data_IF_134334663837
#
_entry.id   IF_134334663837
#
_cell.length_a   1.000
_cell.length_b   1.000
_cell.length_c   1.000
_cell.angle_alpha   90.00
_cell.angle_beta   90.00
_cell.angle_gamma   90.00
#
_symmetry.space_group_name_H-M   'P 1'
#
loop_
_entity.id
_entity.type
_entity.pdbx_description
1 polymer ?
#
# COMPACT_ATOMS: atom_id res chain seq x y z
N UNK A 1 0.37 16.24 -26.44
CA UNK A 1 1.32 16.57 -25.26
C UNK A 1 1.74 14.97 -24.62
N UNK A 2 3.06 14.46 -24.15
CA UNK A 2 3.25 12.97 -23.79
C UNK A 2 2.73 12.96 -22.79
N UNK A 3 2.39 11.77 -21.91
CA UNK A 3 2.27 11.64 -21.03
C UNK A 3 3.54 10.90 -20.51
N UNK A 4 4.11 11.44 -19.17
CA UNK A 4 5.15 11.21 -18.46
C UNK A 4 4.92 10.16 -17.66
N UNK A 5 5.56 8.73 -18.03
CA UNK A 5 5.95 7.55 -17.22
C UNK A 5 6.84 6.68 -17.21
N UNK A 6 8.05 7.33 -16.63
CA UNK A 6 9.31 7.29 -16.39
C UNK A 6 9.81 6.08 -15.11
N UNK A 7 9.11 5.89 -14.49
CA UNK A 7 9.21 4.46 -13.64
C UNK A 7 8.46 2.95 -13.95
N UNK A 8 9.24 2.14 -14.25
CA UNK A 8 9.08 0.79 -14.46
C UNK A 8 9.38 -0.03 -13.55
N UNK A 9 9.86 -0.25 -12.40
CA UNK A 9 10.02 -0.59 -11.25
C UNK A 9 9.15 -0.58 -10.13
N UNK A 10 9.15 -1.83 -9.12
CA UNK A 10 8.06 -1.93 -8.22
C UNK A 10 8.37 -1.37 -7.05
N UNK A 11 7.64 -0.20 -6.30
CA UNK A 11 7.87 0.11 -5.21
C UNK A 11 8.91 1.68 -5.01
N UNK A 12 8.84 2.02 -6.65
CA UNK A 12 9.79 3.31 -6.99
C UNK A 12 9.08 4.65 -7.10
N UNK A 13 9.89 5.70 -6.62
CA UNK A 13 8.56 6.90 -5.97
C UNK A 13 8.03 7.40 -7.22
N UNK A 14 6.80 7.43 -7.13
CA UNK A 14 6.47 8.05 -8.78
C UNK A 14 6.47 9.61 -8.63
N UNK A 15 7.92 10.28 -8.42
CA UNK A 15 6.93 11.63 -7.82
C UNK A 15 7.71 12.50 -9.03
N UNK A 16 7.87 11.53 -10.13
CA UNK A 16 8.15 12.41 -11.21
C UNK A 16 7.21 11.78 -12.57
N UNK A 17 6.37 11.15 -12.45
CA UNK A 17 5.51 10.72 -13.17
C UNK A 17 3.47 11.49 -12.99
N UNK A 18 3.11 11.42 -14.17
CA UNK A 18 1.34 11.76 -14.36
C UNK A 18 1.31 9.94 -13.23
N UNK A 19 -0.08 10.97 -12.41
CA UNK A 19 -0.30 9.98 -11.50
C UNK A 19 -1.89 10.43 -10.64
N UNK A 20 -2.28 8.68 -10.10
CA UNK A 20 -3.83 9.56 -9.71
C UNK A 20 -3.53 8.75 -8.71
N UNK A 21 -4.07 9.25 -7.20
CA UNK A 21 -4.50 8.83 -5.91
C UNK A 21 -5.40 8.96 -5.69
N UNK A 22 -5.63 8.12 -4.41
CA UNK A 22 -7.26 8.27 -3.55
C UNK A 22 -7.61 7.56 -2.17
N UNK A 23 -7.81 7.95 -1.35
CA UNK A 23 -7.99 7.93 -0.20
C UNK A 23 -9.47 7.03 -0.13
N UNK A 24 -9.57 6.33 1.10
CA UNK A 24 -10.80 5.58 1.84
C UNK A 24 -10.69 5.76 3.00
N UNK A 25 -11.55 6.47 3.80
CA UNK A 25 -11.79 6.59 5.18
C UNK A 25 -13.24 5.72 5.36
N UNK A 26 -12.65 4.19 5.62
CA UNK A 26 -13.88 2.98 6.05
C UNK A 26 -14.75 3.12 6.82
N UNK A 27 -13.71 3.54 8.08
CA UNK A 27 -14.60 3.78 9.04
C UNK A 27 -15.23 5.54 9.51
N UNK A 28 -15.04 6.64 8.69
CA UNK A 28 -15.68 7.70 8.55
C UNK A 28 -15.08 8.56 10.29
N UNK A 29 -13.82 8.16 10.66
CA UNK A 29 -13.36 8.47 11.95
C UNK A 29 -12.24 10.05 11.48
N UNK A 30 -12.03 10.41 10.31
CA UNK A 30 -11.30 11.27 9.74
C UNK A 30 -9.89 11.29 9.93
N UNK A 31 -9.21 10.29 10.43
CA UNK A 31 -7.90 9.70 11.20
C UNK A 31 -7.18 8.89 10.32
N UNK A 32 -8.01 7.46 9.84
CA UNK A 32 -7.28 6.34 9.23
C UNK A 32 -7.87 6.48 8.27
N UNK A 33 -7.60 5.54 7.46
CA UNK A 33 -7.91 5.16 6.14
C UNK A 33 -6.88 4.85 5.29
N UNK A 34 -7.28 4.11 3.79
CA UNK A 34 -6.62 3.51 3.21
C UNK A 34 -5.65 4.46 1.80
N UNK A 35 -4.82 4.32 1.78
CA UNK A 35 -4.64 5.21 0.62
C UNK A 35 -3.56 4.49 -0.58
N UNK A 36 -4.04 4.93 -2.19
CA UNK A 36 -3.78 3.99 -3.27
C UNK A 36 -2.86 5.51 -4.25
N UNK A 37 -1.93 4.77 -5.31
CA UNK A 37 -1.83 5.17 -6.59
C UNK A 37 -1.17 4.41 -7.10
N UNK A 38 -1.45 5.11 -8.51
CA UNK A 38 -1.06 4.16 -9.94
C UNK A 38 -0.86 5.06 -10.75
N UNK A 39 0.36 5.18 -11.80
CA UNK A 39 0.58 5.75 -12.94
C UNK A 39 -0.17 5.24 -13.86
N UNK A 40 0.03 5.98 -15.10
CA UNK A 40 -0.30 5.83 -16.14
C UNK A 40 0.84 4.24 -16.91
N UNK A 41 1.90 4.05 -16.76
CA UNK A 41 3.06 2.58 -17.04
C UNK A 41 1.88 1.68 -16.38
N UNK A 42 0.74 1.44 -15.47
CA UNK A 42 0.11 0.62 -14.61
C UNK A 42 0.72 0.42 -13.24
N UNK A 43 1.94 1.06 -12.63
CA UNK A 43 2.83 0.90 -11.57
C UNK A 43 1.62 0.90 -9.80
N UNK A 44 1.62 0.60 -9.06
CA UNK A 44 0.98 0.68 -8.21
C UNK A 44 1.20 0.79 -6.81
N UNK A 45 0.62 1.27 -6.03
CA UNK A 45 1.09 1.60 -4.93
C UNK A 45 0.22 1.39 -3.90
N UNK A 46 0.24 1.28 -2.22
CA UNK A 46 -0.61 1.67 -1.40
C UNK A 46 -0.21 1.75 0.06
N UNK A 47 -0.97 1.47 0.93
CA UNK A 47 -0.31 1.89 2.44
C UNK A 47 -1.61 2.55 3.18
N UNK A 48 -1.78 2.65 4.58
CA UNK A 48 -2.67 3.22 5.33
C UNK A 48 -2.37 4.53 5.98
N UNK A 49 -3.05 5.43 6.20
CA UNK A 49 -3.42 6.50 6.32
C UNK A 49 -3.42 6.51 7.87
N UNK A 50 -2.04 7.34 8.33
CA UNK A 50 -2.89 7.58 10.09
C UNK A 50 -2.19 8.74 10.57
N UNK A 51 -3.46 9.70 10.77
CA UNK A 51 -3.52 10.99 11.39
C UNK A 51 -2.32 11.18 12.70
N UNK A 52 -0.85 10.78 12.30
CA UNK A 52 -0.37 11.42 13.27
C UNK A 52 -0.31 12.59 13.30
N UNK A 53 -0.60 13.60 14.95
CA UNK A 53 -0.70 14.99 15.31
C UNK A 53 0.58 15.65 14.94
N UNK A 54 1.76 14.86 14.61
CA UNK A 54 2.93 15.30 14.39
C UNK A 54 2.93 15.66 13.11
N UNK A 55 3.28 17.34 12.70
CA UNK A 55 3.97 17.48 11.52
C UNK A 55 5.04 17.04 11.37
N UNK A 56 5.25 16.11 10.30
CA UNK A 56 6.55 15.40 9.68
C UNK A 56 7.21 16.64 9.05
N UNK A 57 8.10 17.21 10.17
CA UNK A 57 9.30 17.85 9.17
C UNK A 57 10.30 16.96 8.31
N UNK A 58 9.86 17.74 6.92
CA UNK A 58 10.55 17.19 6.08
C UNK A 58 12.07 15.98 6.28
N UNK A 59 11.73 14.83 5.83
CA UNK A 59 12.48 13.83 5.26
C UNK A 59 12.95 14.70 4.11
N UNK A 60 14.23 15.18 4.04
CA UNK A 60 15.23 15.71 2.56
C UNK A 60 14.96 14.23 1.53
N UNK A 61 14.56 14.63 0.72
CA UNK A 61 14.93 13.29 -0.51
C UNK A 61 13.01 12.77 -0.55
N UNK A 62 12.39 13.54 -1.96
CA UNK A 62 10.75 13.47 -2.56
C UNK A 62 9.92 14.07 -1.70
N UNK A 63 9.49 14.82 -3.10
CA UNK A 63 8.34 16.12 -2.57
C UNK A 63 7.62 15.94 -1.78
N UNK A 64 7.15 16.32 -0.64
CA UNK A 64 6.61 16.48 0.55
C UNK A 64 5.76 17.42 0.59
N UNK A 65 4.17 16.75 0.24
CA UNK A 65 2.88 17.95 0.87
C UNK A 65 2.46 17.19 1.87
N UNK A 66 2.41 18.07 3.07
CA UNK A 66 2.34 17.64 4.15
C UNK A 66 1.22 17.35 4.72
N UNK A 67 0.90 15.86 5.23
CA UNK A 67 -0.02 15.14 6.04
C UNK A 67 -0.19 13.92 5.65
N UNK A 68 0.30 13.14 6.90
CA UNK A 68 -0.09 11.45 7.23
C UNK A 68 1.28 10.95 6.39
N UNK A 69 1.86 10.72 7.22
CA UNK A 69 3.10 9.03 6.55
C UNK A 69 2.10 7.88 6.37
N UNK A 70 1.71 8.01 4.74
CA UNK A 70 1.13 6.68 4.95
C UNK A 70 2.27 5.91 4.80
N UNK A 71 2.21 4.32 5.68
CA UNK A 71 2.55 2.73 5.89
C UNK A 71 2.22 2.38 4.81
N UNK A 72 3.49 2.59 3.94
CA UNK A 72 3.32 1.65 2.35
C UNK A 72 3.58 0.18 2.61
N UNK A 73 3.78 -0.40 4.09
CA UNK A 73 4.52 -1.61 4.51
C UNK A 73 3.06 -2.32 4.71
N UNK A 74 1.90 -1.72 4.16
CA UNK A 74 0.33 -2.53 4.13
C UNK A 74 0.28 -2.56 2.51
N UNK A 75 0.27 -4.19 1.71
CA UNK A 75 -0.19 -4.33 0.18
C UNK A 75 -1.18 -4.94 0.57
N UNK A 76 -2.37 -4.83 -0.07
CA UNK A 76 -3.68 -4.55 -0.21
C UNK A 76 -3.78 -5.56 -1.52
N UNK A 77 -4.87 -6.88 -1.04
CA UNK A 77 -5.77 -7.38 -2.47
C UNK A 77 -6.14 -6.00 -3.74
N UNK A 78 -5.77 -5.59 -4.78
CA UNK A 78 -6.51 -5.07 -5.60
C UNK A 78 -5.54 -4.90 -6.87
N UNK A 79 -6.80 -5.03 -8.14
CA UNK A 79 -5.90 -4.56 -9.33
C UNK A 79 -6.30 -3.39 -9.91
N UNK A 80 -5.63 -2.87 -11.14
CA UNK A 80 -5.69 -1.87 -11.98
C UNK A 80 -5.38 -2.25 -12.88
N UNK A 81 -6.13 -1.90 -13.89
CA UNK A 81 -5.58 -1.74 -15.62
C UNK A 81 -5.69 -0.22 -16.20
N UNK A 82 -4.27 -0.01 -16.80
CA UNK A 82 -4.79 1.52 -17.03
C UNK A 82 -4.41 1.17 -19.01
N UNK A 83 -4.57 2.47 -19.67
CA UNK A 83 -4.91 2.15 -21.17
C UNK A 83 -4.51 3.66 -21.38
N UNK A 84 -3.25 3.60 -22.51
CA UNK A 84 -3.16 5.23 -23.06
C UNK A 84 -4.04 5.38 -24.19
N UNK A 85 -4.24 6.47 -23.93
CA UNK A 85 -5.04 6.83 -25.20
C UNK A 85 -4.93 8.03 -25.70
N UNK A 86 -5.42 8.59 -27.08
CA UNK A 86 -4.72 9.91 -28.01
C UNK A 86 -5.01 11.05 -27.08
N UNK A 87 -5.81 11.35 -26.58
CA UNK A 87 -6.24 12.43 -25.18
C UNK A 87 -5.24 12.22 -24.10
N UNK A 88 -4.74 11.37 -23.34
CA UNK A 88 -4.03 11.14 -22.15
C UNK A 88 -4.29 9.62 -21.86
N UNK A 89 -4.33 9.53 -20.48
CA UNK A 89 -4.60 7.61 -20.33
C UNK A 89 -5.85 7.95 -18.87
N UNK A 90 -6.38 6.50 -19.37
CA UNK A 90 -7.33 6.32 -18.08
C UNK A 90 -7.15 5.30 -17.59
N UNK A 91 -7.30 4.95 -15.38
CA UNK A 91 -7.64 3.26 -15.50
C UNK A 91 -8.66 3.38 -15.16
N UNK A 92 -8.94 1.71 -14.66
CA UNK A 92 -10.06 0.71 -14.40
C UNK A 92 -9.32 0.25 -12.77
N UNK A 93 -10.31 0.64 -11.37
CA UNK A 93 -9.76 -0.05 -10.84
C UNK A 93 -10.89 -0.91 -9.58
N UNK A 94 -10.09 -2.29 -9.32
CA UNK A 94 -10.86 -3.26 -8.84
C UNK A 94 -10.27 -3.42 -7.53
N UNK A 95 -11.46 -2.67 -6.35
CA UNK A 95 -10.68 -2.94 -5.09
C UNK A 95 -11.68 -4.30 -4.16
N UNK A 96 -11.09 -5.58 -4.21
CA UNK A 96 -12.37 -6.14 -2.88
C UNK A 96 -12.71 -5.56 -1.79
N UNK A 97 -13.71 -5.81 -1.70
CA UNK A 97 -13.84 -5.57 -0.17
C UNK A 97 -13.57 -5.89 0.72
N UNK A 98 -13.32 -7.38 0.82
CA UNK A 98 -11.95 -8.03 1.48
C UNK A 98 -10.85 -7.68 1.76
N UNK A 99 -10.62 -6.75 0.94
CA UNK A 99 -9.01 -6.29 1.17
C UNK A 99 -9.26 -5.48 2.54
N UNK A 100 -10.15 -4.32 2.82
CA UNK A 100 -10.61 -3.24 3.32
C UNK A 100 -10.85 -4.05 4.80
N UNK A 101 -10.88 -3.35 5.54
CA UNK A 101 -11.30 -3.09 7.25
C UNK A 101 -12.14 -1.95 6.83
N UNK A 102 -13.35 -2.62 7.48
CA UNK A 102 -14.62 -1.23 7.18
C UNK A 102 -16.02 -1.77 8.59
N UNK A 103 -16.80 -1.31 8.88
CA UNK A 103 -18.26 -1.56 9.41
C UNK A 103 -18.93 -1.81 8.47
N UNK A 104 -19.83 -2.90 7.98
CA UNK A 104 -20.81 -3.32 7.17
C UNK A 104 -22.06 -2.24 7.49
N UNK A 105 -22.23 -2.20 8.83
CA UNK A 105 -23.49 -1.19 9.10
C UNK A 105 -23.22 0.43 8.46
N UNK A 106 -21.70 0.75 8.09
CA UNK A 106 -21.50 2.07 8.16
C UNK A 106 -22.02 2.15 6.25
N UNK A 107 -22.82 2.74 5.75
CA UNK A 107 -23.45 3.11 4.54
C UNK A 107 -22.59 4.15 3.81
N UNK A 108 -21.80 4.93 4.56
CA UNK A 108 -20.61 6.14 4.39
C UNK A 108 -19.57 5.89 4.53
N UNK A 109 -18.81 6.13 3.51
CA UNK A 109 -17.26 6.25 3.98
C UNK A 109 -16.69 7.76 3.47
N UNK A 110 -15.78 8.10 4.23
CA UNK A 110 -14.85 9.09 3.16
C UNK A 110 -13.93 8.78 1.83
N UNK A 111 -14.15 9.85 1.42
CA UNK A 111 -13.10 9.63 -0.37
C UNK A 111 -12.74 10.64 -0.31
N UNK A 112 -11.57 11.09 -1.17
CA UNK A 112 -10.94 11.91 -1.63
C UNK A 112 -9.77 11.19 -3.43
N UNK A 113 -9.55 12.30 -3.94
CA UNK A 113 -9.25 12.10 -5.07
C UNK A 113 -8.27 12.84 -5.80
N UNK A 114 -6.62 12.64 -6.33
CA UNK A 114 -5.71 13.79 -6.60
C UNK A 114 -5.14 13.54 -8.04
N UNK A 115 -4.95 14.14 -8.91
CA UNK A 115 -4.38 13.82 -10.22
C UNK A 115 -3.15 14.77 -10.04
N UNK A 116 -2.10 13.98 -10.35
CA UNK A 116 -0.86 14.97 -10.84
C UNK A 116 -0.66 14.96 -12.06
N UNK A 117 -0.18 15.69 -12.70
CA UNK A 117 -0.24 16.24 -14.57
C UNK A 117 1.23 16.47 -14.23
N UNK A 118 2.09 15.84 -14.36
CA UNK A 118 3.74 16.58 -14.52
C UNK A 118 4.42 17.60 -15.48
N UNK A 119 4.01 17.10 -16.84
CA UNK A 119 4.14 17.91 -17.55
C UNK A 119 3.27 19.01 -17.58
N UNK A 120 2.89 19.54 -16.77
CA UNK A 120 1.82 20.89 -16.25
C UNK A 120 2.40 21.36 -15.47
N UNK A 121 2.96 20.87 -14.33
CA UNK A 121 3.64 20.63 -12.59
C UNK A 121 2.28 20.69 -12.71
N UNK A 122 1.17 20.45 -12.64
CA UNK A 122 -0.52 20.31 -11.89
C UNK A 122 -1.14 19.57 -10.92
N UNK A 123 -1.50 19.86 -9.89
CA UNK A 123 -2.31 18.66 -8.73
C UNK A 123 -3.69 19.20 -8.97
N UNK A 124 -4.14 18.54 -9.22
CA UNK A 124 -6.10 18.61 -9.05
C UNK A 124 -6.67 18.06 -8.01
N UNK A 125 -7.33 18.29 -6.96
CA UNK A 125 -7.54 17.93 -5.88
C UNK A 125 -9.28 18.04 -5.80
N UNK A 126 -10.09 17.05 -5.43
CA UNK A 126 -11.35 16.63 -5.58
C UNK A 126 -12.18 17.54 -4.49
N UNK A 127 -11.59 17.37 -3.25
CA UNK A 127 -12.01 17.93 -2.03
C UNK A 127 -10.35 18.37 -1.28
N UNK A 128 -10.35 19.40 -0.16
CA UNK A 128 -9.93 19.40 0.54
C UNK A 128 -8.55 20.73 -0.10
N UNK A 129 -8.61 21.55 -1.38
CA UNK A 129 -7.99 22.43 -1.63
C UNK A 129 -6.51 22.65 -1.47
N UNK A 130 -7.19 23.75 0.15
CA UNK A 130 -6.72 24.32 0.56
C UNK A 130 -4.91 24.09 1.20
N UNK A 131 -4.29 25.22 1.44
CA UNK A 131 -2.73 24.58 1.88
C UNK A 131 -2.66 23.75 3.30
N UNK A 132 -3.65 24.27 3.79
CA UNK A 132 -3.54 23.17 5.42
C UNK A 132 -4.53 21.67 5.37
N UNK A 133 -5.04 21.46 4.16
CA UNK A 133 -5.52 20.42 3.65
C UNK A 133 -5.18 19.58 3.00
N UNK A 134 -5.30 18.50 1.84
CA UNK A 134 -4.88 17.45 0.95
C UNK A 134 -5.68 16.27 0.89
N UNK A 135 -4.92 15.86 0.13
CA UNK A 135 -5.43 14.33 -0.06
C UNK A 135 -5.43 13.16 1.22
N UNK A 136 -4.09 13.17 1.77
CA UNK A 136 -3.85 12.23 2.78
C UNK A 136 -4.56 12.83 4.31
N UNK A 137 -5.39 13.32 4.03
CA UNK A 137 -6.29 14.00 5.37
C UNK A 137 -7.78 13.65 5.25
N UNK A 138 -7.57 12.03 6.09
CA UNK A 138 -9.48 12.07 5.72
C UNK A 138 -10.36 12.83 6.46
N UNK A 139 -10.06 13.76 7.07
CA UNK A 139 -10.80 14.62 7.92
C UNK A 139 -11.80 15.45 6.36
N UNK A 140 -11.04 15.93 5.97
CA UNK A 140 -10.88 16.98 4.65
C UNK A 140 -11.53 15.65 3.56
N UNK A 141 -11.60 14.73 3.35
CA UNK A 141 -12.22 13.88 2.49
C UNK A 141 -13.99 14.48 2.19
N UNK A 142 -14.36 13.97 0.79
CA UNK A 142 -15.67 13.79 0.69
C UNK A 142 -16.78 12.72 1.09
N UNK A 143 -17.83 12.47 1.64
CA UNK A 143 -18.69 11.28 1.63
C UNK A 143 -19.13 10.79 0.27
N UNK A 144 -18.92 9.48 0.30
CA UNK A 144 -19.55 8.06 -0.55
C UNK A 144 -20.50 7.48 -0.01
N UNK A 145 -21.88 7.84 -0.11
CA UNK A 145 -22.88 7.72 0.35
C UNK A 145 -23.83 6.67 -0.01
N UNK A 146 -24.48 5.98 0.46
CA UNK A 146 -25.37 4.90 -0.08
C UNK A 146 -24.91 3.09 -0.70
N UNK A 147 -23.57 2.77 0.33
CA UNK A 147 -23.34 1.64 0.29
C UNK A 147 -23.67 0.89 1.53
N UNK A 148 -24.50 -0.18 0.39
CA UNK A 148 -25.21 -1.19 1.14
C UNK A 148 -25.14 -2.50 0.38
N UNK A 149 -25.13 -3.38 1.27
CA UNK A 149 -25.09 -4.69 1.71
C UNK A 149 -23.38 -5.23 1.36
N UNK A 150 -22.54 -4.15 1.85
CA UNK A 150 -21.37 -4.72 2.27
C UNK A 150 -21.03 -5.96 2.72
N UNK A 151 -19.67 -6.83 2.35
CA UNK A 151 -19.66 -8.04 3.26
C UNK A 151 -17.98 -8.12 2.91
N UNK A 152 -17.16 -8.45 3.75
CA UNK A 152 -16.30 -8.75 3.92
C UNK A 152 -16.04 -10.14 3.56
N UNK A 153 -17.31 -11.21 3.20
CA UNK A 153 -16.60 -12.64 3.75
C UNK A 153 -16.88 -13.08 5.19
N UNK A 154 -16.29 -14.76 4.80
CA UNK A 154 -15.84 -14.97 5.97
C UNK A 154 -14.24 -14.19 6.62
N UNK A 155 -13.54 -13.27 6.44
CA UNK A 155 -12.51 -12.69 6.79
C UNK A 155 -11.57 -13.36 6.72
N UNK A 156 -11.30 -14.55 5.92
CA UNK A 156 -10.33 -15.40 5.57
C UNK A 156 -9.52 -15.50 4.57
N UNK A 157 -8.57 -15.31 5.14
CA UNK A 157 -7.42 -15.03 3.76
C UNK A 157 -5.98 -16.34 4.06
N UNK A 158 -6.01 -16.94 2.78
CA UNK A 158 -4.75 -17.73 2.66
C UNK A 158 -3.85 -17.38 1.62
N UNK A 159 -2.36 -17.29 2.51
CA UNK A 159 -1.31 -16.86 0.93
C UNK A 159 -0.24 -17.82 1.15
N UNK A 160 -0.44 -18.79 0.13
CA UNK A 160 0.68 -19.77 0.09
C UNK A 160 1.68 -19.21 -0.62
N UNK A 161 2.92 -19.55 0.03
CA UNK A 161 4.03 -19.27 -0.78
C UNK A 161 5.29 -20.39 -0.67
N UNK A 162 6.15 -20.59 -1.43
CA UNK A 162 6.81 -21.42 -1.94
C UNK A 162 8.40 -21.04 -2.28
N UNK A 163 9.32 -21.26 -1.88
CA UNK A 163 11.01 -21.17 -2.39
C UNK A 163 11.83 -22.18 -2.91
N UNK A 164 11.87 -22.06 -3.92
CA UNK A 164 12.90 -22.97 -4.95
C UNK A 164 14.15 -22.73 -4.96
N UNK A 165 15.02 -23.12 -4.24
CA UNK A 165 16.27 -22.65 -4.57
C UNK A 165 17.22 -24.04 -5.37
N UNK A 166 18.45 -23.75 -6.12
CA UNK A 166 18.87 -24.06 -7.12
C UNK A 166 19.87 -23.66 -6.76
N UNK A 167 21.10 -24.80 -6.03
CA UNK A 167 22.29 -24.83 -5.47
C UNK A 167 23.02 -25.56 -6.48
N UNK A 168 24.31 -25.12 -7.49
CA UNK A 168 25.31 -26.01 -8.22
C UNK A 168 26.49 -26.20 -6.99
N UNK A 169 26.56 -27.42 -6.56
CA UNK A 169 27.82 -28.06 -6.42
C UNK A 169 28.57 -28.06 -6.90
N UNK A 170 29.70 -27.91 -7.46
CA UNK A 170 30.95 -28.76 -8.37
C UNK A 170 31.30 -30.10 -7.74
N UNK A 171 31.43 -31.16 -9.24
CA UNK A 171 31.36 -32.53 -8.87
C UNK A 171 31.90 -32.89 -7.85
N UNK A 172 31.29 -33.80 -7.16
CA UNK A 172 31.61 -34.95 -6.59
C UNK A 172 30.65 -35.12 -5.31
N UNK A 173 29.28 -35.23 -5.46
CA UNK A 173 28.34 -35.83 -4.30
C UNK A 173 27.04 -35.76 -4.86
N UNK A 174 26.43 -36.65 -4.44
CA UNK A 174 24.81 -37.43 -4.76
C UNK A 174 23.99 -36.44 -4.27
N UNK A 175 22.88 -36.39 -4.28
CA UNK A 175 21.63 -35.68 -5.54
C UNK A 175 21.31 -33.99 -5.26
N UNK A 176 21.32 -33.41 -6.00
CA UNK A 176 20.87 -31.80 -5.83
C UNK A 176 19.59 -32.10 -4.84
N UNK A 177 19.59 -31.23 -3.38
CA UNK A 177 18.58 -31.37 -3.08
C UNK A 177 18.11 -30.15 -3.30
N UNK A 178 16.58 -30.09 -4.03
CA UNK A 178 15.82 -28.98 -3.87
C UNK A 178 15.32 -28.76 -2.77
N UNK A 179 15.80 -27.62 -1.89
CA UNK A 179 15.47 -27.40 -0.75
C UNK A 179 14.02 -26.58 -1.32
N UNK A 180 12.59 -27.20 -1.18
CA UNK A 180 11.03 -26.70 -1.37
C UNK A 180 11.01 -26.66 0.00
N UNK A 181 10.63 -24.88 0.57
CA UNK A 181 10.40 -24.77 1.78
C UNK A 181 9.02 -24.35 1.19
N UNK A 182 8.01 -24.37 1.74
CA UNK A 182 6.78 -24.28 1.57
C UNK A 182 5.80 -23.27 2.72
N UNK A 183 5.79 -22.09 3.11
CA UNK A 183 4.93 -21.23 3.40
C UNK A 183 3.89 -21.14 3.20
N UNK A 184 2.99 -21.15 4.62
CA UNK A 184 1.39 -20.59 4.65
C UNK A 184 1.43 -19.46 5.27
N UNK A 185 0.80 -18.07 4.84
CA UNK A 185 -0.09 -17.37 6.05
C UNK A 185 -1.53 -17.71 5.86
N UNK A 186 -2.07 -17.26 7.01
CA UNK A 186 -3.32 -17.63 7.33
C UNK A 186 -3.48 -16.15 8.23
N UNK A 187 -4.97 -15.55 7.42
CA UNK A 187 -5.43 -14.21 7.88
C UNK A 187 -7.25 -14.13 8.77
N UNK A 188 -7.35 -13.87 9.52
CA UNK A 188 -9.09 -14.13 9.91
C UNK A 188 -9.49 -12.75 10.50
N UNK A 189 -10.20 -11.98 9.63
CA UNK A 189 -10.88 -10.78 10.19
C UNK A 189 -11.92 -11.39 11.38
N UNK A 190 -11.33 -11.12 13.08
CA UNK A 190 -12.29 -11.54 13.92
C UNK A 190 -13.35 -10.59 14.11
N UNK A 191 -13.48 -9.09 13.72
CA UNK A 191 -14.46 -8.26 13.69
C UNK A 191 -13.66 -7.26 12.36
N UNK A 192 -14.85 -6.58 12.55
CA UNK A 192 -14.33 -5.71 11.63
C UNK A 192 -12.62 -4.48 11.85
N UNK A 193 -12.82 -4.66 12.89
CA UNK A 193 -11.60 -3.45 13.11
C UNK A 193 -10.24 -4.65 14.07
N UNK A 194 -10.65 -6.13 13.78
CA UNK A 194 -9.68 -6.90 14.81
C UNK A 194 -9.45 -8.06 13.88
N UNK A 195 -8.03 -8.49 13.22
CA UNK A 195 -7.70 -9.64 12.32
C UNK A 195 -6.49 -10.45 12.91
N UNK A 196 -7.04 -11.47 12.85
CA UNK A 196 -5.90 -12.45 13.48
C UNK A 196 -4.97 -12.84 12.62
N UNK A 197 -3.96 -13.55 12.56
CA UNK A 197 -2.69 -14.09 11.21
C UNK A 197 -2.23 -15.05 12.43
N UNK A 198 -1.82 -16.37 11.04
CA UNK A 198 -0.93 -17.36 11.58
C UNK A 198 -0.48 -17.84 10.59
N UNK A 199 0.98 -17.59 10.80
CA UNK A 199 2.50 -17.98 9.80
C UNK A 199 2.87 -19.68 9.98
N UNK A 200 2.51 -20.71 9.14
CA UNK A 200 3.33 -21.91 8.93
C UNK A 200 4.55 -22.04 8.30
N UNK A 201 5.67 -22.27 8.76
CA UNK A 201 6.88 -22.59 8.40
C UNK A 201 7.13 -21.62 7.33
N UNK A 202 7.27 -20.33 7.87
CA UNK A 202 8.07 -18.75 7.08
C UNK A 202 9.41 -18.91 7.96
N UNK A 203 10.15 -18.75 6.80
CA UNK A 203 11.66 -18.65 7.14
C UNK A 203 11.53 -16.90 7.77
N UNK A 204 11.95 -16.48 8.75
CA UNK A 204 12.12 -15.66 9.10
C UNK A 204 13.48 -14.35 8.92
N UNK A 205 14.34 -16.14 8.66
CA UNK A 205 15.68 -15.37 8.32
C UNK A 205 15.97 -14.53 7.04
N UNK A 206 15.05 -14.33 6.16
CA UNK A 206 15.51 -13.49 4.99
C UNK A 206 14.46 -12.06 4.85
N UNK A 207 13.83 -11.85 5.38
CA UNK A 207 13.15 -10.67 5.65
C UNK A 207 14.00 -9.53 6.30
N UNK A 208 15.19 -9.68 7.35
CA UNK A 208 15.68 -8.56 7.65
C UNK A 208 17.24 -8.71 7.12
N UNK A 209 18.05 -9.41 6.43
CA UNK A 209 19.33 -9.68 5.88
C UNK A 209 19.74 -8.90 4.62
N UNK A 210 18.76 -8.18 3.89
CA UNK A 210 19.74 -7.38 2.78
C UNK A 210 19.89 -5.62 2.69
N UNK A 211 19.89 -5.45 3.99
CA UNK A 211 20.41 -3.77 3.84
C UNK A 211 21.39 -3.85 4.81
N UNK A 212 22.66 -4.00 4.89
CA UNK A 212 23.76 -4.12 5.55
C UNK A 212 23.80 -2.42 5.09
N UNK A 213 23.25 -1.53 6.24
CA UNK A 213 23.63 -0.41 6.78
C UNK A 213 24.30 -0.16 7.97
N UNK A 214 25.91 0.22 7.53
CA UNK A 214 26.76 0.60 8.39
C UNK A 214 26.55 1.63 9.65
N UNK A 215 25.83 1.47 10.38
CA UNK A 215 25.37 2.46 11.57
C UNK A 215 26.98 2.96 12.20
N UNK A 216 27.41 4.36 11.61
CA UNK A 216 28.28 5.05 12.73
C UNK A 216 27.45 6.35 13.66
N UNK A 217 26.22 5.99 13.85
CA UNK A 217 25.40 6.82 14.80
C UNK A 217 25.04 5.89 16.18
N UNK A 218 25.18 6.67 17.10
CA UNK A 218 24.91 5.75 18.36
C UNK A 218 23.59 5.53 19.08
N UNK A 219 22.29 5.37 17.60
CA UNK A 219 21.30 5.56 17.79
C UNK A 219 20.94 4.25 17.24
N UNK A 220 19.90 3.65 17.53
CA UNK A 220 19.97 1.90 16.49
C UNK A 220 18.88 2.29 15.38
N UNK A 221 19.22 1.61 14.32
CA UNK A 221 18.29 1.97 12.93
C UNK A 221 17.30 1.02 13.50
N UNK A 222 16.09 1.71 13.43
CA UNK A 222 14.61 1.17 13.55
C UNK A 222 14.79 0.65 11.77
N UNK A 223 14.25 -0.79 11.62
CA UNK A 223 13.84 -0.91 10.32
C UNK A 223 12.29 -0.78 10.51
N UNK A 224 11.69 -0.13 9.32
CA UNK A 224 10.13 -0.45 9.19
C UNK A 224 9.91 -1.83 8.83
N UNK A 225 9.05 -2.14 9.73
CA UNK A 225 8.19 -3.58 9.75
C UNK A 225 7.37 -3.56 8.53
N UNK A 226 7.58 -4.98 7.87
CA UNK A 226 7.70 -5.43 6.31
C UNK A 226 6.90 -6.64 6.04
N UNK A 227 6.54 -7.32 7.78
CA UNK A 227 5.81 -8.47 7.46
C UNK A 227 4.57 -8.51 7.75
N UNK A 228 3.68 -8.97 7.05
CA UNK A 228 2.15 -8.71 6.58
C UNK A 228 1.13 -9.11 8.04
N UNK A 229 1.64 -10.28 8.64
CA UNK A 229 1.17 -9.91 10.13
C UNK A 229 0.84 -9.21 11.37
N UNK A 230 2.20 -8.62 11.40
CA UNK A 230 2.85 -7.24 12.08
C UNK A 230 1.91 -5.73 11.42
N UNK A 231 1.57 -6.01 10.42
CA UNK A 231 0.87 -4.54 9.62
C UNK A 231 -0.76 -4.86 9.77
N UNK A 232 -0.96 -6.26 9.83
CA UNK A 232 -2.55 -6.19 9.67
C UNK A 232 -3.32 -5.62 10.66
N UNK A 233 -3.07 -5.71 12.26
CA UNK A 233 -3.32 -5.43 13.24
C UNK A 233 -3.40 -3.97 13.60
N UNK A 234 -2.55 -3.18 12.78
CA UNK A 234 -2.70 -1.66 12.85
C UNK A 234 -3.36 -0.70 12.08
N UNK A 235 -4.20 -0.82 12.02
CA UNK A 235 -5.41 -0.01 11.45
C UNK A 235 -6.70 0.44 12.69
#
# INVERSE_FOLDING_TARGET
>A
EEVLAYQRERDATLSTDDRFMWILDTFLDGRTGYYFEINAAGLMGDGILRSSGGSSRGGRFGGGFSGGGANKAWDGIWEAHTAMRPDGWSAEIRIPFRTLNFDPDNDTWGINFQRTIRRRNEEILWRGWKRTEGLRRPIYAGRMTGLQNLSQGLGLEAVPSTIVGWRTIPANAEPTTVPRDLSLDVNYSVTSSLRASVSVNTDFAEVESDQRRVNLTRFPIRFPERRNFFLEGSN
#
